data_IF_181903283398
#
_entry.id   IF_181903283398
#
_cell.length_a   1.000
_cell.length_b   1.000
_cell.length_c   1.000
_cell.angle_alpha   90.00
_cell.angle_beta   90.00
_cell.angle_gamma   90.00
#
_symmetry.space_group_name_H-M   'P 1'
#
loop_
_entity.id
_entity.type
_entity.pdbx_description
1 polymer ?
#
# COMPACT_ATOMS: atom_id res chain seq x y z
N UNK A 1 6.51 -10.86 17.89
CA UNK A 1 5.24 -11.54 17.32
C UNK A 1 4.39 -10.54 17.25
N UNK A 2 3.61 -10.38 16.05
CA UNK A 2 2.70 -9.64 15.62
C UNK A 2 1.23 -10.11 15.88
N UNK A 3 0.70 -10.27 16.28
CA UNK A 3 -1.27 -10.26 16.21
C UNK A 3 -2.05 -9.78 15.54
N UNK A 4 -2.91 -10.01 14.28
CA UNK A 4 -3.70 -9.43 13.87
C UNK A 4 -4.98 -9.54 14.07
N UNK A 5 -6.15 -8.96 14.23
CA UNK A 5 -7.44 -9.23 14.64
C UNK A 5 -8.17 -8.01 13.87
N UNK A 6 -9.00 -9.48 13.19
CA UNK A 6 -10.27 -8.91 12.44
C UNK A 6 -11.60 -8.26 13.22
N UNK A 7 -11.98 -6.82 12.92
CA UNK A 7 -12.81 -6.35 13.93
C UNK A 7 -14.00 -5.77 12.70
N UNK A 8 -14.76 -6.44 13.22
CA UNK A 8 -15.89 -5.66 12.35
C UNK A 8 -16.54 -4.14 13.41
N UNK A 9 -16.66 -3.55 12.29
CA UNK A 9 -16.76 -1.82 12.95
C UNK A 9 -18.02 -1.48 12.81
N UNK A 10 -18.98 -2.46 12.56
CA UNK A 10 -20.61 -2.49 12.58
C UNK A 10 -21.38 -2.58 14.19
N UNK A 11 -20.09 -3.82 14.80
CA UNK A 11 -20.75 -3.77 16.10
C UNK A 11 -20.59 -2.87 17.08
N UNK A 12 -21.09 -2.29 17.90
CA UNK A 12 -21.25 -1.63 18.48
C UNK A 12 -20.21 -1.75 20.05
N UNK A 13 -19.93 -3.00 20.13
CA UNK A 13 -19.22 -3.69 21.48
C UNK A 13 -17.74 -3.66 20.64
N UNK A 14 -17.67 -4.33 19.09
CA UNK A 14 -16.18 -3.91 18.81
C UNK A 14 -15.61 -2.53 18.59
N UNK A 15 -16.59 -1.59 18.09
CA UNK A 15 -16.20 -0.40 18.50
C UNK A 15 -15.53 0.21 19.76
N UNK A 16 -16.08 -0.21 20.87
CA UNK A 16 -15.83 -0.16 22.33
C UNK A 16 -14.44 -0.04 22.05
N UNK A 17 -14.45 -1.60 22.44
CA UNK A 17 -12.90 -2.68 21.97
C UNK A 17 -11.65 -2.08 21.41
N UNK A 18 -12.24 -1.23 20.28
CA UNK A 18 -11.17 -0.50 19.70
C UNK A 18 -10.77 0.45 19.87
N UNK A 19 -11.80 1.34 20.57
CA UNK A 19 -11.55 2.25 21.52
C UNK A 19 -10.73 2.38 22.68
N UNK A 20 -11.04 1.15 23.49
CA UNK A 20 -9.82 0.88 24.18
C UNK A 20 -8.77 0.67 24.37
N UNK A 21 -8.24 -0.31 23.07
CA UNK A 21 -7.40 -0.54 22.16
C UNK A 21 -6.96 0.51 22.15
N UNK A 22 -6.82 2.00 21.38
CA UNK A 22 -6.18 2.55 21.06
C UNK A 22 -6.21 3.67 22.27
N UNK A 23 -6.24 3.50 23.15
CA UNK A 23 -5.48 4.23 24.68
C UNK A 23 -4.13 3.77 24.85
N UNK A 24 -4.14 2.20 24.68
CA UNK A 24 -2.85 1.37 25.17
C UNK A 24 -1.90 2.21 24.45
N UNK A 25 -0.58 3.14 24.87
CA UNK A 25 0.71 3.29 24.65
C UNK A 25 1.43 2.12 23.41
N UNK A 26 1.62 1.12 23.71
CA UNK A 26 2.00 -0.26 23.19
C UNK A 26 1.88 -0.87 22.13
N UNK A 27 0.44 -0.20 21.98
CA UNK A 27 -0.56 -0.71 20.71
C UNK A 27 -0.33 0.05 19.40
N UNK A 28 0.11 -0.46 18.36
CA UNK A 28 0.11 0.47 16.71
C UNK A 28 -1.19 -0.31 16.24
N UNK A 29 -2.27 1.08 16.03
CA UNK A 29 -3.59 0.00 15.31
C UNK A 29 -3.23 0.59 13.80
N UNK A 30 -2.44 -0.19 12.82
CA UNK A 30 -2.57 0.25 11.28
C UNK A 30 -4.09 -0.14 11.03
N UNK A 31 -4.81 0.51 10.01
CA UNK A 31 -5.84 0.67 9.22
C UNK A 31 -4.73 -0.42 7.90
N UNK A 32 -5.35 -1.39 7.41
CA UNK A 32 -5.03 -1.97 6.75
C UNK A 32 -5.21 -1.14 5.25
N UNK A 33 -3.66 -1.19 4.53
CA UNK A 33 -4.36 -0.51 3.43
C UNK A 33 -5.19 -1.25 2.59
N UNK A 34 -6.48 -0.31 1.91
CA UNK A 34 -7.15 -0.95 1.11
C UNK A 34 -6.29 -0.78 -0.02
N UNK A 35 -6.18 -1.81 -0.59
CA UNK A 35 -5.76 -1.65 -1.95
C UNK A 35 -6.92 -1.33 -3.03
N UNK A 36 -8.13 -0.53 -2.69
CA UNK A 36 -8.99 -0.37 -3.14
C UNK A 36 -9.67 0.13 -5.00
N UNK A 37 -8.35 0.50 -5.30
CA UNK A 37 -8.30 1.10 -6.69
C UNK A 37 -7.64 0.30 -7.66
N UNK A 38 -8.32 -0.35 -8.85
CA UNK A 38 -8.09 -1.21 -9.68
C UNK A 38 -6.84 -0.72 -10.54
N UNK A 39 -6.40 0.64 -10.28
CA UNK A 39 -5.20 1.26 -11.05
C UNK A 39 -3.95 1.14 -10.28
N UNK A 40 -4.34 0.43 -8.40
CA UNK A 40 -3.32 0.83 -7.93
C UNK A 40 -3.01 -0.83 -7.96
N UNK A 41 -3.64 -1.66 -7.78
CA UNK A 41 -3.54 -3.25 -8.00
C UNK A 41 -2.74 -3.22 -9.49
N UNK A 42 -3.39 -2.68 -10.58
CA UNK A 42 -3.01 -2.57 -11.77
C UNK A 42 -1.04 -2.37 -11.92
N UNK A 43 -0.60 -1.04 -11.10
CA UNK A 43 0.34 -0.82 -11.15
C UNK A 43 1.07 -1.99 -9.89
N UNK A 44 0.63 -2.27 -9.05
CA UNK A 44 1.50 -3.29 -8.52
C UNK A 44 1.87 -4.48 -9.06
N UNK A 45 0.16 -5.03 -9.66
CA UNK A 45 1.03 -6.14 -10.59
C UNK A 45 2.03 -6.11 -11.82
N UNK A 46 2.02 -4.60 -12.10
CA UNK A 46 3.08 -4.32 -13.78
C UNK A 46 4.43 -4.11 -13.00
N UNK A 47 4.57 -3.87 -11.63
CA UNK A 47 5.78 -3.30 -10.85
C UNK A 47 6.37 -4.86 -10.60
N UNK A 48 5.64 -5.92 -9.74
CA UNK A 48 6.31 -6.89 -9.31
C UNK A 48 6.42 -7.73 -10.57
N UNK A 49 5.65 -7.83 -11.68
CA UNK A 49 5.83 -8.40 -13.29
C UNK A 49 7.39 -8.04 -13.97
N UNK A 50 7.52 -7.06 -14.31
CA UNK A 50 8.86 -6.19 -14.72
C UNK A 50 10.02 -6.54 -13.75
N UNK A 51 9.66 -6.51 -11.98
CA UNK A 51 10.81 -7.46 -11.34
C UNK A 51 10.88 -9.06 -11.19
N UNK A 52 9.73 -9.56 -11.81
CA UNK A 52 10.03 -11.08 -12.02
C UNK A 52 11.02 -11.20 -13.19
N UNK A 53 10.58 -10.76 -14.46
CA UNK A 53 10.87 -10.26 -15.48
C UNK A 53 12.74 -10.40 -15.69
N UNK A 54 13.21 -10.07 -14.55
CA UNK A 54 14.66 -9.65 -15.07
C UNK A 54 14.51 -8.35 -15.33
N UNK A 55 13.86 -7.23 -16.06
CA UNK A 55 13.77 -6.38 -16.69
C UNK A 55 14.08 -4.76 -15.76
N UNK A 56 14.82 -5.15 -14.88
CA UNK A 56 15.83 -4.02 -13.84
C UNK A 56 16.02 -2.93 -14.80
N UNK A 57 15.59 -2.19 -15.70
CA UNK A 57 16.32 -0.56 -15.98
C UNK A 57 16.41 -0.24 -15.27
N UNK A 58 17.83 0.15 -15.68
CA UNK A 58 18.61 0.87 -14.83
C UNK A 58 17.95 2.87 -14.66
N UNK A 59 18.04 3.37 -13.11
CA UNK A 59 17.54 4.66 -13.58
C UNK A 59 17.59 5.76 -14.35
N UNK A 60 18.60 5.48 -14.81
CA UNK A 60 19.16 6.37 -16.48
C UNK A 60 18.15 6.12 -17.18
N UNK A 61 17.66 4.99 -17.38
CA UNK A 61 16.95 4.21 -18.57
C UNK A 61 15.21 4.86 -17.99
N UNK A 62 15.05 4.56 -17.35
CA UNK A 62 13.34 4.87 -16.37
C UNK A 62 13.55 6.94 -17.00
N UNK A 63 14.51 7.16 -16.15
CA UNK A 63 14.81 8.78 -16.44
C UNK A 63 14.36 9.48 -17.69
N UNK A 64 15.01 8.86 -18.75
CA UNK A 64 15.20 9.16 -20.30
C UNK A 64 13.74 8.93 -21.13
N UNK A 65 13.62 7.28 -20.41
CA UNK A 65 12.12 7.16 -20.71
C UNK A 65 10.81 8.50 -20.15
N UNK A 66 10.70 8.54 -19.21
CA UNK A 66 10.15 9.68 -18.48
C UNK A 66 9.93 10.64 -18.88
N UNK A 67 10.97 11.30 -19.47
CA UNK A 67 11.73 12.87 -20.22
C UNK A 67 10.91 12.55 -21.83
N UNK A 68 11.14 11.54 -22.39
CA UNK A 68 10.18 11.58 -23.78
C UNK A 68 8.63 11.29 -23.65
N UNK A 69 8.25 10.70 -22.62
CA UNK A 69 6.72 10.46 -22.53
C UNK A 69 5.89 11.46 -22.06
N UNK A 70 6.71 12.44 -21.01
CA UNK A 70 6.35 13.37 -20.27
C UNK A 70 7.31 14.66 -20.42
N UNK A 71 7.49 15.30 -21.63
CA UNK A 71 8.37 16.34 -21.85
C UNK A 71 7.88 17.64 -21.08
N UNK A 72 7.13 18.12 -20.73
CA UNK A 72 6.22 19.02 -19.89
C UNK A 72 6.88 18.80 -18.10
N UNK A 73 6.85 17.72 -17.96
CA UNK A 73 7.64 17.84 -16.46
C UNK A 73 9.02 18.11 -16.11
N UNK A 74 9.80 18.32 -17.59
CA UNK A 74 11.55 18.67 -17.39
C UNK A 74 11.48 20.27 -17.67
#
# INVERSE_FOLDING_TARGET
MIVTLDIDTTNTKALALLNYIKTLDFISVGEKPEITSHEQKLAIDEGLNQLENENRLSHSVVMDETRQRYPQLF
#
